data_IF_137531325078
#
_entry.id   IF_137531325078
#
_cell.length_a   1.000
_cell.length_b   1.000
_cell.length_c   1.000
_cell.angle_alpha   90.00
_cell.angle_beta   90.00
_cell.angle_gamma   90.00
#
_symmetry.space_group_name_H-M   'P 1'
#
loop_
_entity.id
_entity.type
_entity.pdbx_description
1 polymer ?
#
# COMPACT_ATOMS: atom_id res chain seq x y z
N UNK A 1 3.44 41.32 -6.35
CA UNK A 1 3.31 39.85 -7.42
C UNK A 1 2.54 40.03 -8.85
N UNK A 2 2.90 39.63 -9.55
CA UNK A 2 2.92 40.36 -11.16
C UNK A 2 1.62 39.38 -11.65
N UNK A 3 0.35 39.75 -11.36
CA UNK A 3 -1.08 38.83 -11.50
C UNK A 3 -1.57 39.49 -12.86
N UNK A 4 -0.89 39.31 -13.66
CA UNK A 4 -0.94 40.03 -15.07
C UNK A 4 -0.98 38.70 -16.10
N UNK A 5 -0.17 37.71 -15.16
CA UNK A 5 -0.05 36.66 -16.49
C UNK A 5 -1.84 35.55 -16.53
N UNK A 6 -1.90 35.19 -17.44
CA UNK A 6 -3.28 34.09 -17.61
C UNK A 6 -2.53 32.53 -17.80
N UNK A 7 -2.88 32.40 -16.50
CA UNK A 7 -2.50 31.09 -16.48
C UNK A 7 -3.49 29.92 -17.53
N UNK A 8 -2.88 29.13 -18.08
CA UNK A 8 -3.43 27.76 -19.11
C UNK A 8 -3.38 26.68 -18.22
N UNK A 9 -4.58 26.46 -17.54
CA UNK A 9 -4.78 25.35 -16.73
C UNK A 9 -5.92 24.58 -17.34
N UNK A 10 -5.59 23.41 -17.47
CA UNK A 10 -6.49 22.00 -17.85
C UNK A 10 -7.33 21.44 -16.46
N UNK A 11 -8.81 20.70 -16.66
CA UNK A 11 -9.54 20.37 -15.94
C UNK A 11 -8.77 19.41 -14.90
N UNK A 12 -7.73 18.88 -15.67
CA UNK A 12 -6.89 17.32 -14.95
C UNK A 12 -5.81 18.16 -13.81
N UNK A 13 -5.47 19.54 -14.43
CA UNK A 13 -4.39 20.27 -13.37
C UNK A 13 -5.25 20.63 -11.94
N UNK A 14 -6.70 20.98 -12.19
CA UNK A 14 -7.07 21.78 -10.80
C UNK A 14 -7.30 20.74 -9.21
N UNK A 15 -7.22 21.18 -8.28
CA UNK A 15 -8.16 20.44 -7.21
C UNK A 15 -9.06 19.91 -7.25
N UNK A 16 -9.91 20.42 -7.87
CA UNK A 16 -11.24 19.79 -7.73
C UNK A 16 -10.96 18.42 -8.28
N UNK A 17 -10.33 18.00 -10.05
CA UNK A 17 -10.20 16.85 -10.07
C UNK A 17 -9.47 15.72 -9.87
N UNK A 18 -8.50 16.47 -8.59
CA UNK A 18 -7.78 15.37 -7.56
C UNK A 18 -8.35 15.01 -7.00
N UNK A 19 -9.09 15.88 -6.22
CA UNK A 19 -10.29 15.75 -5.09
C UNK A 19 -11.28 14.32 -5.56
N UNK A 20 -11.62 14.81 -6.36
CA UNK A 20 -13.18 14.02 -7.26
C UNK A 20 -12.81 12.58 -7.39
N UNK A 21 -11.42 12.57 -7.95
CA UNK A 21 -10.62 11.16 -8.33
C UNK A 21 -10.26 10.49 -6.83
N UNK A 22 -9.53 11.10 -6.22
CA UNK A 22 -9.03 10.49 -4.66
C UNK A 22 -10.72 9.90 -4.00
N UNK A 23 -11.60 10.67 -3.84
CA UNK A 23 -12.88 10.37 -3.30
C UNK A 23 -13.22 8.81 -4.25
N UNK A 24 -13.49 9.25 -5.57
CA UNK A 24 -14.04 7.80 -6.08
C UNK A 24 -13.23 6.75 -5.68
N UNK A 25 -11.56 6.93 -5.85
CA UNK A 25 -11.17 5.74 -5.59
C UNK A 25 -10.85 5.21 -4.25
N UNK A 26 -11.31 6.00 -3.21
CA UNK A 26 -12.01 5.84 -1.68
C UNK A 26 -12.54 5.17 -1.73
N UNK A 27 -13.77 5.58 -2.68
CA UNK A 27 -15.44 4.36 -2.23
C UNK A 27 -15.16 3.22 -2.66
N UNK A 28 -14.58 3.14 -3.87
CA UNK A 28 -14.24 1.15 -4.93
C UNK A 28 -12.87 0.95 -3.86
N UNK A 29 -12.28 1.78 -3.26
CA UNK A 29 -11.31 0.56 -2.34
C UNK A 29 -11.52 0.24 -1.39
N UNK A 30 -12.48 0.87 -0.53
CA UNK A 30 -12.70 0.72 0.43
C UNK A 30 -13.98 -0.84 1.03
N UNK A 31 -15.18 -1.27 -0.25
CA UNK A 31 -15.60 -2.60 -0.19
C UNK A 31 -13.76 -3.46 -0.37
N UNK A 32 -13.40 -3.27 -1.06
CA UNK A 32 -12.08 -4.63 -1.28
C UNK A 32 -11.54 -3.94 -0.07
N UNK A 33 -10.76 -4.00 0.54
CA UNK A 33 -10.01 -3.65 2.09
C UNK A 33 -10.84 -4.39 3.15
N UNK A 34 -12.43 -3.76 3.08
CA UNK A 34 -13.20 -4.57 3.89
C UNK A 34 -12.99 -6.03 4.03
N UNK A 35 -13.39 -5.95 2.69
CA UNK A 35 -13.80 -7.58 2.09
C UNK A 35 -12.07 -8.38 2.28
N UNK A 36 -11.00 -7.96 2.09
CA UNK A 36 -9.60 -8.41 2.03
C UNK A 36 -9.46 -8.75 3.76
N UNK A 37 -9.20 -8.01 4.58
CA UNK A 37 -9.06 -8.42 5.67
C UNK A 37 -10.60 -9.14 6.10
N UNK A 38 -12.05 -8.96 5.75
CA UNK A 38 -12.48 -10.31 6.03
C UNK A 38 -11.89 -11.62 5.78
N UNK A 39 -11.68 -12.18 4.46
CA UNK A 39 -11.02 -12.83 3.70
C UNK A 39 -9.51 -13.53 4.69
N UNK A 40 -8.90 -12.31 5.11
CA UNK A 40 -7.55 -12.52 5.84
C UNK A 40 -7.93 -13.40 6.84
N UNK A 41 -8.99 -12.93 7.65
CA UNK A 41 -9.51 -13.04 9.15
C UNK A 41 -10.09 -14.72 9.09
N UNK A 42 -11.25 -14.60 8.14
CA UNK A 42 -11.92 -16.58 8.29
C UNK A 42 -11.65 -17.30 7.19
N UNK A 43 -10.76 -16.88 6.67
CA UNK A 43 -10.08 -17.76 5.47
C UNK A 43 -8.68 -18.15 5.47
N UNK A 44 -7.76 -17.63 6.19
CA UNK A 44 -6.24 -17.81 6.33
C UNK A 44 -6.22 -19.51 7.14
N UNK A 45 -5.80 -20.33 6.71
CA UNK A 45 -5.61 -21.88 7.19
C UNK A 45 -4.20 -21.65 8.08
N UNK A 46 -5.06 -22.70 9.03
CA UNK A 46 -4.07 -23.07 10.18
C UNK A 46 -2.55 -23.52 9.61
N UNK A 47 -2.01 -23.90 8.83
CA UNK A 47 -0.68 -24.10 8.23
C UNK A 47 -0.05 -22.54 7.83
N UNK A 48 -1.01 -21.38 8.13
CA UNK A 48 -0.22 -20.02 7.82
C UNK A 48 -1.14 -19.25 9.19
N UNK A 49 -1.09 -19.46 10.03
CA UNK A 49 -1.54 -19.10 11.42
C UNK A 49 -0.60 -18.09 11.94
N UNK A 50 0.67 -18.23 12.05
CA UNK A 50 1.69 -17.78 12.24
C UNK A 50 1.82 -16.25 11.35
N UNK A 51 1.62 -16.39 9.90
CA UNK A 51 2.00 -15.37 8.86
C UNK A 51 0.39 -14.69 8.46
N UNK A 52 -1.05 -15.03 9.72
CA UNK A 52 -2.21 -14.20 9.41
C UNK A 52 -2.07 -13.40 10.16
N UNK A 53 -1.44 -12.86 11.53
CA UNK A 53 -1.47 -11.20 11.98
C UNK A 53 -0.47 -10.79 11.61
N UNK A 54 1.04 -11.50 10.87
CA UNK A 54 1.93 -10.34 9.34
C UNK A 54 0.90 -9.93 8.56
N UNK A 55 -0.01 -10.53 7.86
CA UNK A 55 -0.90 -10.49 6.57
C UNK A 55 -1.94 -9.00 6.77
N UNK A 56 -2.61 -9.51 8.22
CA UNK A 56 -3.56 -8.56 9.15
C UNK A 56 -2.57 -7.15 8.95
N UNK A 57 -0.88 -6.85 9.72
CA UNK A 57 -0.50 -5.93 9.82
C UNK A 57 0.15 -5.16 9.01
N UNK A 58 0.68 -6.04 7.53
CA UNK A 58 0.88 -4.90 6.60
C UNK A 58 -0.34 -4.38 5.69
N UNK A 59 -1.41 -5.14 5.74
CA UNK A 59 -2.63 -4.58 4.99
C UNK A 59 -3.29 -3.70 5.54
N UNK A 60 -3.21 -3.38 7.40
CA UNK A 60 -3.28 -2.57 7.92
C UNK A 60 -3.06 -0.99 7.53
N UNK A 61 -1.38 -1.31 7.56
CA UNK A 61 -0.53 -0.06 7.51
C UNK A 61 -0.93 0.59 5.45
N UNK A 62 -1.11 -0.42 4.50
CA UNK A 62 -1.72 0.00 3.37
C UNK A 62 -2.62 0.63 3.19
N UNK A 63 -3.85 0.12 4.08
CA UNK A 63 -5.33 0.82 3.97
C UNK A 63 -4.81 2.10 4.65
N UNK A 64 -3.96 2.50 5.97
CA UNK A 64 -3.52 3.74 6.14
C UNK A 64 -2.79 4.53 5.73
N UNK A 65 -2.00 4.02 5.08
CA UNK A 65 -1.40 4.95 4.21
C UNK A 65 -2.60 5.33 2.89
N UNK A 66 -2.66 4.36 2.46
CA UNK A 66 -4.24 4.85 1.14
C UNK A 66 -5.12 6.24 1.83
N UNK A 67 -5.66 6.09 2.98
CA UNK A 67 -6.46 6.84 3.62
C UNK A 67 -5.59 8.17 4.41
N UNK A 68 -4.73 7.68 4.79
CA UNK A 68 -3.65 9.43 4.49
C UNK A 68 -3.83 9.90 3.44
N UNK A 69 -3.09 9.61 2.05
CA UNK A 69 -3.26 10.69 1.40
C UNK A 69 -4.38 10.94 0.28
N UNK A 70 -5.41 9.53 0.65
CA UNK A 70 -6.48 9.70 -0.58
C UNK A 70 -8.08 10.40 0.48
N UNK A 71 -8.21 10.25 1.40
CA UNK A 71 -8.89 11.53 2.41
C UNK A 71 -8.51 12.17 3.89
N UNK A 72 -7.85 12.06 4.34
CA UNK A 72 -7.10 12.99 5.25
C UNK A 72 -6.09 14.28 4.98
N UNK A 73 -5.12 13.90 4.06
CA UNK A 73 -4.32 15.10 3.77
C UNK A 73 -3.91 15.61 2.41
N UNK A 74 -4.87 14.39 1.58
CA UNK A 74 -5.07 15.00 -0.27
C UNK A 74 -3.69 16.13 -0.65
N UNK A 75 -2.69 15.73 -0.52
CA UNK A 75 -1.79 16.65 -0.44
C UNK A 75 -1.60 17.07 -2.18
N UNK A 76 -2.16 18.40 -2.32
CA UNK A 76 -1.68 19.12 -3.36
C UNK A 76 -0.23 19.66 -3.81
N UNK A 77 0.51 18.90 -4.60
CA UNK A 77 1.71 19.23 -4.44
C UNK A 77 2.36 19.92 -5.87
N UNK A 78 3.18 21.07 -5.81
CA UNK A 78 3.67 22.27 -6.61
C UNK A 78 4.88 21.27 -7.38
N UNK A 79 5.22 20.55 -7.38
CA UNK A 79 6.56 20.10 -8.20
C UNK A 79 6.95 20.95 -9.34
N UNK A 80 7.93 21.22 -9.75
CA UNK A 80 8.74 20.71 -9.03
C UNK A 80 9.55 21.30 -7.15
N UNK A 81 8.65 22.87 -6.89
CA UNK A 81 9.16 23.04 -5.36
C UNK A 81 8.17 21.91 -4.64
N UNK A 82 9.39 22.10 -3.70
CA UNK A 82 8.90 20.59 -2.75
C UNK A 82 7.86 21.81 -1.44
N UNK A 83 6.86 22.41 -2.22
CA UNK A 83 5.65 22.59 -1.68
C UNK A 83 4.53 22.57 -1.77
N UNK A 84 3.22 22.75 -1.26
CA UNK A 84 1.79 22.20 -1.76
C UNK A 84 0.51 22.93 -0.37
N UNK A 85 -0.32 22.09 -0.61
CA UNK A 85 -1.59 22.75 0.85
C UNK A 85 -2.32 21.50 0.65
N UNK A 86 -2.78 20.83 2.21
CA UNK A 86 -4.05 19.57 1.67
C UNK A 86 -5.11 19.95 1.43
N UNK A 87 -5.30 19.09 0.69
CA UNK A 87 -7.01 19.50 -0.01
C UNK A 87 -7.98 18.58 0.97
N UNK A 88 -7.53 17.60 2.01
CA UNK A 88 -8.17 16.63 2.98
C UNK A 88 -9.05 17.24 3.98
N UNK A 89 -9.16 16.14 4.93
CA UNK A 89 -10.16 16.44 5.98
C UNK A 89 -9.55 16.72 6.79
N UNK A 90 -8.24 16.50 7.47
CA UNK A 90 -7.32 17.71 8.22
C UNK A 90 -7.24 19.04 8.12
N UNK A 91 -7.55 19.16 7.32
CA UNK A 91 -6.79 21.17 6.47
C UNK A 91 -8.70 21.41 7.88
N UNK A 92 -9.40 21.03 7.73
CA UNK A 92 -11.14 21.39 8.51
C UNK A 92 -10.71 21.24 10.07
N UNK A 93 -10.07 20.70 10.31
CA UNK A 93 -9.73 20.21 11.89
C UNK A 93 -8.39 20.91 12.38
N UNK A 94 -7.77 22.00 11.25
CA UNK A 94 -6.58 22.81 11.73
C UNK A 94 -5.46 22.60 11.76
N UNK A 95 -5.50 20.92 11.50
CA UNK A 95 -3.92 20.10 11.39
C UNK A 95 -2.96 20.91 10.77
N UNK A 96 -1.83 21.25 11.24
CA UNK A 96 -0.80 21.84 10.48
C UNK A 96 -0.28 21.11 9.54
N UNK A 97 -0.29 21.64 8.52
CA UNK A 97 0.56 21.04 6.97
C UNK A 97 1.33 20.09 7.29
N UNK A 98 2.68 20.92 7.90
CA UNK A 98 3.52 19.88 8.42
C UNK A 98 3.67 18.62 9.25
N UNK A 99 2.73 19.09 9.85
CA UNK A 99 2.29 17.19 10.93
C UNK A 99 1.48 16.19 9.88
N UNK A 100 0.39 16.92 8.98
CA UNK A 100 0.35 16.06 7.84
C UNK A 100 1.28 15.69 6.78
N UNK A 101 2.26 16.17 6.51
CA UNK A 101 3.33 15.81 5.45
C UNK A 101 3.96 14.86 6.22
N UNK A 102 4.46 14.70 7.43
CA UNK A 102 5.48 14.20 8.80
C UNK A 102 4.59 12.87 8.71
N UNK A 103 3.13 12.84 8.91
CA UNK A 103 2.43 11.79 9.28
C UNK A 103 2.33 10.70 8.20
N UNK A 104 1.95 11.52 6.65
CA UNK A 104 2.18 10.26 5.68
C UNK A 104 3.30 9.87 5.37
N UNK A 105 4.81 10.52 5.73
CA UNK A 105 6.07 10.25 5.57
C UNK A 105 5.84 8.77 6.32
N UNK A 106 5.87 9.07 7.47
CA UNK A 106 5.58 7.87 8.98
C UNK A 106 5.06 6.90 8.49
N UNK A 107 4.07 7.53 7.90
CA UNK A 107 2.71 5.67 7.64
C UNK A 107 3.48 4.78 6.62
N UNK A 108 4.24 6.19 5.56
CA UNK A 108 5.18 5.13 4.29
C UNK A 108 5.81 4.33 4.71
N UNK A 109 6.64 4.66 5.56
CA UNK A 109 8.05 4.11 5.90
C UNK A 109 7.36 2.35 6.73
N UNK A 110 6.49 2.80 7.68
CA UNK A 110 5.82 1.62 8.53
C UNK A 110 5.21 0.97 7.55
N UNK A 111 4.73 0.95 6.57
CA UNK A 111 4.20 0.37 5.26
C UNK A 111 5.06 -0.87 4.78
N UNK A 112 6.13 -0.07 4.38
CA UNK A 112 7.65 -0.86 3.84
C UNK A 112 7.86 -1.92 4.73
N UNK A 113 8.44 -0.91 6.51
CA UNK A 113 8.76 -1.84 7.01
C UNK A 113 7.84 -3.23 7.28
N UNK A 114 6.46 -3.30 8.10
CA UNK A 114 5.52 -4.40 7.95
C UNK A 114 5.40 -5.00 6.42
N UNK A 115 5.88 -4.71 5.68
CA UNK A 115 6.25 -5.39 4.38
C UNK A 115 7.01 -6.15 4.65
N UNK A 116 8.42 -6.31 5.01
CA UNK A 116 9.54 -6.63 5.31
C UNK A 116 9.24 -7.70 6.38
N UNK A 117 8.54 -7.42 7.04
CA UNK A 117 8.22 -8.05 8.32
C UNK A 117 7.45 -9.38 8.15
N UNK A 118 6.81 -9.23 7.31
CA UNK A 118 6.13 -10.88 6.23
C UNK A 118 7.05 -11.49 5.39
N UNK A 119 7.70 -10.91 5.13
CA UNK A 119 9.30 -12.01 4.59
C UNK A 119 9.85 -12.27 5.64
N UNK A 120 10.52 -11.65 6.72
CA UNK A 120 11.12 -11.60 7.97
C UNK A 120 10.23 -13.30 8.58
N UNK A 121 8.77 -13.23 8.63
CA UNK A 121 7.84 -14.10 9.25
C UNK A 121 8.42 -15.42 8.52
N UNK A 122 8.37 -15.52 7.47
CA UNK A 122 8.14 -16.38 6.69
C UNK A 122 9.51 -16.96 6.35
N UNK A 123 10.88 -16.59 6.48
CA UNK A 123 12.09 -16.32 6.59
C UNK A 123 12.40 -17.15 7.87
N UNK A 124 11.96 -16.94 9.06
CA UNK A 124 12.27 -17.76 10.48
C UNK A 124 11.35 -18.81 10.46
N UNK A 125 10.08 -18.90 9.14
CA UNK A 125 9.62 -20.41 9.61
C UNK A 125 10.45 -21.39 8.86
N UNK A 126 11.08 -20.96 7.35
CA UNK A 126 12.00 -21.95 6.69
C UNK A 126 13.20 -22.36 6.68
N UNK A 127 14.21 -21.27 7.30
CA UNK A 127 15.11 -21.45 7.91
C UNK A 127 15.55 -22.84 9.05
N UNK A 128 17.07 -23.08 8.80
CA UNK A 128 17.26 -23.78 9.12
C UNK A 128 17.76 -23.83 11.11
N UNK A 129 17.77 -24.81 11.57
CA UNK A 129 17.62 -24.49 13.23
C UNK A 129 18.57 -23.73 13.70
N UNK A 130 19.95 -24.10 13.02
CA UNK A 130 21.00 -23.26 13.87
C UNK A 130 20.84 -21.81 13.20
N UNK A 131 19.91 -21.68 12.00
CA UNK A 131 20.11 -19.63 11.95
C UNK A 131 18.96 -19.65 12.74
N UNK A 132 17.66 -20.48 13.18
CA UNK A 132 17.17 -20.35 13.75
C UNK A 132 17.23 -19.70 15.01
N UNK A 133 17.64 -20.47 15.95
CA UNK A 133 18.36 -20.63 17.44
C UNK A 133 18.79 -19.05 17.19
N UNK A 134 19.96 -18.42 16.52
CA UNK A 134 20.86 -17.18 16.86
C UNK A 134 19.41 -16.15 16.27
N UNK A 135 18.77 -16.15 14.87
CA UNK A 135 17.95 -15.19 14.47
C UNK A 135 16.58 -14.80 15.42
N UNK A 136 16.58 -15.71 16.15
CA UNK A 136 15.04 -15.66 17.22
C UNK A 136 15.54 -14.35 18.66
N UNK A 137 17.29 -14.33 19.01
CA UNK A 137 17.37 -13.69 19.77
C UNK A 137 17.39 -12.15 19.23
N UNK A 138 17.93 -11.72 17.98
CA UNK A 138 17.75 -10.46 17.24
C UNK A 138 16.89 -9.93 16.67
N UNK A 139 15.83 -11.09 16.08
CA UNK A 139 14.62 -11.07 15.86
C UNK A 139 13.13 -9.31 16.20
N UNK A 140 13.12 -9.54 17.19
CA UNK A 140 12.78 -7.95 18.27
C UNK A 140 13.33 -6.82 18.27
N UNK A 141 14.79 -6.68 18.39
CA UNK A 141 15.54 -5.91 18.30
C UNK A 141 15.44 -5.14 16.49
N UNK A 142 15.56 -6.25 15.89
CA UNK A 142 15.75 -5.94 14.33
C UNK A 142 14.53 -5.61 14.01
N UNK A 143 13.23 -5.83 14.68
CA UNK A 143 12.17 -5.48 14.36
C UNK A 143 11.98 -3.83 14.66
N UNK A 144 12.32 -3.44 15.87
CA UNK A 144 12.43 -2.58 16.46
C UNK A 144 12.87 -1.11 15.76
N UNK A 145 14.29 -1.73 15.26
CA UNK A 145 14.81 -1.15 14.61
C UNK A 145 14.40 -0.34 13.28
N UNK A 146 13.28 -1.69 12.92
CA UNK A 146 13.27 -0.66 11.32
C UNK A 146 12.13 0.08 11.51
N UNK A 147 10.92 -0.09 12.78
CA UNK A 147 9.88 0.90 12.89
C UNK A 147 10.58 2.32 13.48
N UNK A 148 11.72 1.75 14.18
CA UNK A 148 12.07 3.29 15.04
C UNK A 148 13.09 4.28 14.19
N UNK A 149 13.77 3.36 13.07
CA UNK A 149 14.65 4.08 11.87
C UNK A 149 13.65 5.16 11.04
N UNK A 150 12.51 4.85 11.06
CA UNK A 150 11.46 5.58 10.18
C UNK A 150 11.07 7.14 10.85
N UNK A 151 11.22 6.66 12.11
CA UNK A 151 10.77 8.01 13.08
C UNK A 151 12.43 8.73 13.20
N UNK A 152 13.17 8.40 13.73
CA UNK A 152 14.25 8.90 13.61
C UNK A 152 14.97 9.76 12.45
N UNK A 153 14.48 9.43 11.53
CA UNK A 153 14.84 9.84 10.20
C UNK A 153 14.27 10.94 9.73
N UNK A 154 12.39 10.87 9.44
CA UNK A 154 11.47 11.58 10.11
C UNK A 154 11.64 13.32 10.64
N UNK A 155 12.65 13.12 11.72
CA UNK A 155 12.97 14.86 12.85
C UNK A 155 13.72 15.38 11.95
N UNK A 156 14.52 15.17 11.15
CA UNK A 156 15.42 16.06 10.54
C UNK A 156 14.34 17.04 9.99
N UNK A 157 13.70 16.77 9.39
CA UNK A 157 12.64 17.35 8.13
C UNK A 157 12.34 18.58 8.87
N UNK A 158 11.93 18.74 10.05
CA UNK A 158 12.06 20.10 11.18
C UNK A 158 12.63 21.07 10.61
N UNK A 159 14.54 20.68 10.55
CA UNK A 159 15.00 21.73 10.70
C UNK A 159 15.26 21.95 9.07
N UNK A 160 14.90 21.54 8.14
CA UNK A 160 15.02 21.93 6.61
C UNK A 160 13.61 22.79 6.61
N UNK A 161 12.52 22.73 7.37
CA UNK A 161 11.11 24.09 6.97
C UNK A 161 11.79 25.10 6.86
N UNK A 162 11.76 25.94 6.15
CA UNK A 162 12.27 27.40 5.70
C UNK A 162 11.34 28.41 5.92
N UNK A 163 11.46 29.78 6.14
CA UNK A 163 10.83 30.95 6.19
C UNK A 163 9.93 30.78 4.98
N UNK A 164 8.48 30.78 5.80
CA UNK A 164 7.06 30.20 4.98
C UNK A 164 6.72 32.04 4.00
N UNK A 165 6.63 32.93 4.40
CA UNK A 165 6.76 34.20 3.78
C UNK A 165 7.73 34.25 2.73
N UNK A 166 8.99 34.24 2.89
CA UNK A 166 10.16 33.82 1.55
C UNK A 166 9.99 33.20 0.61
N UNK A 167 9.86 31.84 1.34
CA UNK A 167 9.79 30.75 0.39
C UNK A 167 8.72 30.26 -0.33
N UNK A 168 7.59 30.74 0.24
CA UNK A 168 6.30 30.98 -0.87
C UNK A 168 6.38 31.97 -1.69
N UNK A 169 7.17 33.17 -1.28
CA UNK A 169 7.64 34.06 -2.50
C UNK A 169 8.31 33.18 -3.25
N UNK A 170 9.28 33.22 -2.82
CA UNK A 170 10.36 32.65 -4.56
C UNK A 170 9.72 31.47 -4.99
N UNK A 171 8.73 30.95 -4.97
CA UNK A 171 7.73 29.56 -5.63
C UNK A 171 6.98 30.36 -6.66
N UNK A 172 6.15 31.48 -5.94
CA UNK A 172 5.30 32.25 -7.24
C UNK A 172 6.13 32.41 -7.62
N UNK A 173 7.39 33.36 -7.50
CA UNK A 173 8.63 33.70 -8.69
C UNK A 173 9.45 32.59 -9.71
N UNK A 174 9.24 31.56 -9.39
CA UNK A 174 10.15 30.32 -10.05
C UNK A 174 9.33 29.52 -10.96
N UNK A 175 7.96 29.61 -10.58
CA UNK A 175 7.07 28.58 -10.73
C UNK A 175 6.19 29.35 -12.15
N UNK A 176 5.88 28.62 -13.77
CA UNK A 176 5.03 29.51 -14.56
C UNK A 176 3.75 30.25 -13.88
N UNK A 177 3.41 30.69 -14.72
CA UNK A 177 1.62 31.38 -13.98
C UNK A 177 0.83 30.74 -13.52
N UNK A 178 0.57 30.88 -12.36
CA UNK A 178 -0.36 29.86 -11.49
C UNK A 178 -1.65 30.13 -11.48
N UNK A 179 -2.53 29.52 -11.89
CA UNK A 179 -4.28 29.83 -11.80
C UNK A 179 -4.32 30.51 -9.63
N UNK A 180 -4.94 31.46 -9.76
CA UNK A 180 -5.24 32.55 -8.81
C UNK A 180 -6.11 31.46 -7.45
N UNK A 181 -6.42 30.35 -7.43
CA UNK A 181 -6.70 29.61 -6.22
C UNK A 181 -5.58 28.94 -5.92
N UNK A 182 -4.39 29.02 -6.63
CA UNK A 182 -2.90 28.55 -5.92
C UNK A 182 -2.41 30.00 -5.35
N UNK A 183 -2.76 30.86 -5.47
CA UNK A 183 -1.97 32.53 -4.83
C UNK A 183 -2.62 32.33 -3.62
N UNK A 184 -3.93 32.03 -3.65
CA UNK A 184 -5.06 31.89 -2.59
C UNK A 184 -4.66 31.04 -1.54
N UNK A 185 -4.31 30.22 -1.94
CA UNK A 185 -4.02 29.11 -0.80
C UNK A 185 -3.23 28.87 -0.04
N UNK A 186 -3.21 28.11 1.02
CA UNK A 186 -2.18 28.54 1.89
C UNK A 186 -0.87 26.87 1.89
N UNK A 187 -0.07 27.55 1.19
CA UNK A 187 0.91 26.79 0.30
C UNK A 187 1.77 26.82 1.41
N UNK A 188 2.21 25.61 1.71
CA UNK A 188 3.03 25.28 2.97
C UNK A 188 4.47 24.64 1.74
N UNK A 189 5.65 25.10 2.03
CA UNK A 189 7.24 24.90 1.51
C UNK A 189 7.84 24.24 2.91
N UNK A 190 7.90 22.34 2.24
CA UNK A 190 8.30 21.83 3.27
C UNK A 190 10.04 21.59 3.20
N UNK A 191 10.53 22.04 1.90
CA UNK A 191 12.18 22.35 2.20
C UNK A 191 12.17 23.29 0.57
N UNK A 192 13.35 23.94 0.86
CA UNK A 192 14.01 24.08 -0.51
C UNK A 192 15.55 23.29 -1.22
N UNK A 193 15.75 22.62 -0.33
CA UNK A 193 16.34 21.36 -0.51
C UNK A 193 16.15 19.92 -0.35
N UNK A 194 15.85 19.25 -1.65
CA UNK A 194 14.83 17.83 -1.58
C UNK A 194 16.23 17.27 -1.36
N UNK A 195 17.11 16.57 -1.26
CA UNK A 195 18.22 16.08 -1.31
C UNK A 195 18.40 15.01 -0.17
N UNK A 196 18.23 15.61 1.22
CA UNK A 196 17.89 14.85 2.27
C UNK A 196 16.66 14.24 2.30
N UNK A 197 15.80 14.51 2.22
CA UNK A 197 14.50 14.39 1.87
C UNK A 197 14.04 12.75 0.91
N UNK A 198 14.67 13.05 -0.54
CA UNK A 198 14.51 11.76 -1.70
C UNK A 198 15.62 11.17 -1.11
N UNK A 199 16.71 11.20 -0.13
CA UNK A 199 17.55 10.45 -0.16
C UNK A 199 17.18 9.87 0.87
N UNK A 200 16.70 9.87 2.29
CA UNK A 200 15.94 9.09 3.61
C UNK A 200 15.13 8.19 2.76
N UNK A 201 14.46 8.49 2.11
CA UNK A 201 13.21 7.78 1.32
C UNK A 201 13.63 6.93 0.57
N UNK A 202 14.84 6.95 -0.50
CA UNK A 202 15.28 6.13 -0.97
C UNK A 202 15.81 4.90 -0.81
N UNK A 203 16.51 5.77 0.24
CA UNK A 203 18.15 4.75 1.08
C UNK A 203 16.93 3.56 2.03
N UNK A 204 15.87 3.83 2.32
CA UNK A 204 15.11 2.48 3.10
C UNK A 204 14.71 1.77 2.21
N UNK A 205 14.11 2.42 1.30
CA UNK A 205 13.34 1.74 0.57
C UNK A 205 14.52 0.52 -0.07
N UNK A 206 15.63 1.01 -0.64
CA UNK A 206 16.65 0.28 -0.97
C UNK A 206 16.99 -0.46 0.22
N UNK A 207 16.86 -0.25 1.40
CA UNK A 207 17.20 -1.26 2.55
C UNK A 207 16.19 -2.35 2.60
N UNK A 208 15.15 -1.74 2.86
CA UNK A 208 13.93 -3.10 2.92
C UNK A 208 14.26 -4.01 1.55
N UNK A 209 13.95 -3.38 0.13
CA UNK A 209 14.16 -4.12 -0.94
C UNK A 209 15.36 -5.45 -1.07
N UNK A 210 16.28 -4.63 -0.57
CA UNK A 210 17.47 -5.69 0.12
C UNK A 210 17.23 -6.43 0.58
N UNK A 211 16.81 -6.43 1.72
CA UNK A 211 16.53 -7.16 3.14
C UNK A 211 15.60 -7.98 2.00
N UNK A 212 14.72 -7.78 1.52
CA UNK A 212 13.59 -8.79 1.42
C UNK A 212 14.43 -9.61 -0.10
N UNK A 213 15.41 -9.22 -0.69
CA UNK A 213 15.87 -9.98 -2.25
C UNK A 213 16.63 -10.88 -1.49
N UNK A 214 17.50 -10.80 -0.11
CA UNK A 214 17.94 -11.55 0.75
C UNK A 214 17.34 -12.59 1.27
N UNK A 215 16.32 -12.51 1.86
CA UNK A 215 15.30 -13.44 2.74
C UNK A 215 14.65 -14.26 1.32
N UNK A 216 14.20 -14.12 0.29
CA UNK A 216 13.69 -14.84 -1.20
C UNK A 216 14.37 -15.64 -1.26
N UNK A 217 16.17 -15.30 -1.70
CA UNK A 217 17.08 -15.98 -2.16
C UNK A 217 17.36 -17.47 -1.11
N UNK A 218 17.87 -16.64 0.25
CA UNK A 218 17.97 -18.15 1.32
C UNK A 218 16.91 -18.73 1.46
N UNK A 219 15.25 -18.25 1.14
CA UNK A 219 14.42 -19.00 1.32
C UNK A 219 14.57 -20.07 0.07
N UNK A 220 14.64 -19.26 -0.82
CA UNK A 220 14.37 -20.19 -1.94
C UNK A 220 15.37 -21.33 -1.82
N UNK A 221 16.63 -20.88 -2.07
CA UNK A 221 17.79 -22.16 -0.72
C UNK A 221 17.14 -22.85 -0.10
N UNK A 222 16.83 -22.63 0.60
CA UNK A 222 16.64 -23.63 1.13
C UNK A 222 15.50 -24.88 1.18
N UNK A 223 14.65 -23.91 0.95
CA UNK A 223 13.67 -24.70 0.13
C UNK A 223 13.72 -26.01 -0.67
N UNK A 224 14.81 -25.35 -1.99
CA UNK A 224 15.25 -26.27 -2.80
C UNK A 224 16.37 -27.59 -2.16
N UNK A 225 16.86 -26.84 -1.27
CA UNK A 225 18.42 -28.03 -0.37
C UNK A 225 16.96 -29.27 -0.14
N UNK A 226 15.99 -28.49 1.37
CA UNK A 226 15.18 -29.59 1.46
C UNK A 226 14.79 -30.57 1.08
N UNK A 227 14.25 -30.36 -0.80
CA UNK A 227 13.96 -31.37 -1.44
C UNK A 227 14.88 -31.91 -1.59
N UNK A 228 16.24 -31.83 -2.42
CA UNK A 228 16.88 -32.71 -2.51
C UNK A 228 17.59 -33.84 -1.50
N UNK A 229 17.36 -33.37 0.11
CA UNK A 229 18.37 -33.86 1.52
C UNK A 229 16.46 -34.68 1.74
N UNK A 230 15.42 -35.00 0.62
CA UNK A 230 13.77 -35.96 1.05
C UNK A 230 13.95 -35.34 2.51
N UNK A 231 13.67 -34.01 2.92
CA UNK A 231 13.69 -34.09 4.27
C UNK A 231 12.08 -33.79 4.15
N UNK A 232 11.52 -32.90 2.81
CA UNK A 232 9.97 -32.34 2.76
C UNK A 232 9.76 -32.88 1.70
N UNK A 233 8.59 -33.44 1.04
CA UNK A 233 7.63 -34.05 0.05
C UNK A 233 7.45 -33.09 -1.15
N UNK A 234 7.44 -33.55 -2.27
CA UNK A 234 7.06 -32.35 -3.67
C UNK A 234 5.96 -31.75 -3.16
N UNK A 235 4.33 -32.41 -2.52
CA UNK A 235 3.72 -31.38 -2.14
C UNK A 235 3.96 -30.58 -1.32
N UNK A 236 4.76 -30.63 -0.31
CA UNK A 236 5.04 -29.15 0.60
C UNK A 236 6.30 -28.63 0.03
N UNK A 237 6.83 -29.15 -0.77
CA UNK A 237 8.02 -27.87 -1.98
C UNK A 237 6.85 -27.27 -2.59
N UNK A 238 6.08 -27.60 -3.62
CA UNK A 238 5.28 -26.99 -4.10
C UNK A 238 4.28 -26.14 -3.29
N UNK A 239 3.76 -26.31 -2.04
CA UNK A 239 3.35 -25.31 -1.20
C UNK A 239 3.95 -24.61 -1.34
N UNK A 240 5.06 -24.61 -0.40
CA UNK A 240 6.30 -24.07 -0.19
C UNK A 240 6.60 -22.35 -1.45
N UNK A 241 6.78 -22.95 -2.41
CA UNK A 241 6.96 -22.27 -3.79
C UNK A 241 5.97 -21.45 -4.07
N UNK A 242 5.02 -22.07 -4.14
CA UNK A 242 3.66 -21.15 -4.33
C UNK A 242 3.16 -20.01 -3.69
N UNK A 243 3.47 -20.33 -2.32
CA UNK A 243 3.54 -19.14 -1.14
C UNK A 243 4.80 -17.90 -1.38
N UNK A 244 5.85 -18.10 -1.85
CA UNK A 244 6.71 -17.23 -1.93
C UNK A 244 6.39 -16.52 -3.33
N UNK A 245 6.33 -17.25 -4.22
CA UNK A 245 5.67 -16.45 -5.76
C UNK A 245 4.33 -15.59 -5.42
N UNK A 246 3.33 -15.75 -4.63
CA UNK A 246 2.20 -15.04 -3.77
C UNK A 246 2.53 -13.75 -3.20
N UNK A 247 4.08 -14.05 -2.60
CA UNK A 247 4.29 -13.08 -1.52
C UNK A 247 5.07 -12.21 -2.31
N UNK A 248 5.91 -12.66 -3.21
CA UNK A 248 6.33 -11.95 -4.22
C UNK A 248 5.64 -10.76 -5.36
N UNK A 249 4.65 -11.51 -5.55
CA UNK A 249 3.34 -10.68 -6.19
C UNK A 249 3.10 -9.24 -5.53
N UNK A 250 2.72 -9.97 -4.37
CA UNK A 250 2.61 -8.87 -3.28
C UNK A 250 3.38 -7.40 -3.34
N UNK A 251 4.40 -7.69 -3.74
CA UNK A 251 5.70 -6.62 -3.61
C UNK A 251 5.73 -5.94 -4.38
N UNK A 252 5.85 -6.66 -5.52
CA UNK A 252 5.73 -6.22 -7.22
C UNK A 252 4.64 -5.23 -7.34
N UNK A 253 3.41 -4.80 -6.51
CA UNK A 253 2.81 -4.27 -7.01
C UNK A 253 2.75 -2.68 -6.25
N UNK A 254 3.10 -2.55 -4.77
CA UNK A 254 3.82 -1.10 -4.55
C UNK A 254 4.68 -0.41 -5.22
N UNK A 255 5.85 -1.87 -5.68
CA UNK A 255 6.83 -1.10 -6.64
C UNK A 255 6.52 -0.66 -7.56
N UNK A 256 5.75 -0.95 -8.33
CA UNK A 256 4.94 -0.79 -9.50
C UNK A 256 4.78 0.52 -9.63
N UNK A 257 3.15 0.69 -8.93
CA UNK A 257 2.49 1.44 -8.23
C UNK A 257 2.50 2.66 -7.91
N UNK A 258 3.97 2.64 -6.74
CA UNK A 258 4.22 3.71 -5.80
C UNK A 258 5.66 4.16 -6.64
N UNK A 259 6.88 3.21 -6.93
CA UNK A 259 7.87 3.44 -6.94
C UNK A 259 8.09 4.01 -8.28
N UNK A 260 7.72 3.17 -9.71
CA UNK A 260 7.83 3.83 -10.83
C UNK A 260 7.04 4.58 -11.04
N UNK A 261 5.85 5.42 -10.79
CA UNK A 261 5.11 6.80 -10.58
C UNK A 261 6.35 8.24 -9.97
N UNK A 262 7.56 7.81 -9.21
CA UNK A 262 8.25 8.81 -9.14
C UNK A 262 8.87 9.11 -10.48
N UNK A 263 9.72 8.09 -11.29
CA UNK A 263 10.17 8.61 -12.46
C UNK A 263 9.89 9.94 -12.76
N UNK A 264 8.44 10.27 -13.20
CA UNK A 264 7.95 11.32 -13.59
C UNK A 264 8.22 13.07 -12.87
N UNK A 265 8.03 12.43 -11.38
CA UNK A 265 8.55 13.40 -10.34
C UNK A 265 9.88 13.84 -10.65
N UNK A 266 11.24 12.49 -10.85
CA UNK A 266 12.58 12.92 -10.42
C UNK A 266 12.35 13.64 -11.75
N UNK A 267 12.14 13.37 -13.09
CA UNK A 267 12.07 14.53 -14.23
C UNK A 267 11.72 16.23 -14.15
N UNK A 268 10.75 16.26 -13.64
CA UNK A 268 10.27 17.31 -13.30
C UNK A 268 10.68 18.25 -12.42
N UNK A 269 11.39 17.34 -11.30
CA UNK A 269 12.46 18.23 -10.83
C UNK A 269 13.86 18.26 -11.16
N UNK A 270 14.26 17.36 -11.80
CA UNK A 270 15.44 17.69 -12.47
C UNK A 270 15.49 19.13 -13.75
N UNK A 271 14.64 18.59 -14.39
CA UNK A 271 14.47 19.47 -15.09
C UNK A 271 13.59 20.94 -15.56
N UNK A 272 13.22 20.87 -14.03
CA UNK A 272 12.77 22.31 -13.01
C UNK A 272 11.43 22.67 -13.86
N UNK A 273 10.66 21.56 -14.23
CA UNK A 273 9.18 21.88 -15.31
C UNK A 273 8.28 21.52 -14.25
N UNK A 274 7.00 22.22 -14.46
CA UNK A 274 6.16 22.17 -13.63
C UNK A 274 4.61 21.48 -14.52
N UNK A 275 4.48 20.57 -14.14
CA UNK A 275 3.52 19.83 -15.15
C UNK A 275 2.64 19.64 -13.99
N UNK A 276 1.14 19.67 -13.45
CA UNK A 276 0.58 20.02 -12.76
C UNK A 276 -0.41 18.36 -12.43
N UNK A 277 -0.80 17.85 -13.69
CA UNK A 277 -1.63 16.45 -14.11
C UNK A 277 -0.97 15.54 -14.01
N UNK A 278 0.36 15.35 -14.48
CA UNK A 278 1.33 14.34 -13.60
C UNK A 278 1.64 13.64 -12.51
N UNK A 279 1.39 15.20 -11.57
CA UNK A 279 1.84 15.09 -10.01
C UNK A 279 -0.05 14.74 -9.38
N UNK A 280 -1.16 15.03 -10.21
CA UNK A 280 -2.07 14.52 -10.19
C UNK A 280 -2.41 12.85 -10.07
N UNK A 281 -1.94 12.77 -11.49
CA UNK A 281 -1.92 11.35 -11.79
C UNK A 281 -1.48 10.08 -10.97
N UNK A 282 -0.14 10.31 -10.81
CA UNK A 282 0.91 9.90 -10.12
C UNK A 282 0.48 9.41 -8.21
N UNK A 283 -0.36 10.71 -7.96
CA UNK A 283 -0.83 10.55 -6.24
C UNK A 283 -2.04 9.69 -6.55
N UNK A 284 -3.02 9.82 -7.49
CA UNK A 284 -3.78 9.09 -7.82
C UNK A 284 -3.26 7.14 -7.92
N UNK A 285 -2.40 7.11 -9.04
CA UNK A 285 -1.71 5.77 -9.16
C UNK A 285 -1.18 5.57 -7.67
N UNK A 286 -0.26 6.28 -7.12
CA UNK A 286 0.04 5.44 -5.67
C UNK A 286 -1.20 5.39 -4.88
N UNK A 287 -2.61 6.39 -4.47
CA UNK A 287 -3.39 5.74 -3.76
C UNK A 287 -4.13 4.55 -4.14
N UNK A 288 -3.95 4.35 -5.38
CA UNK A 288 -4.60 3.10 -5.51
C UNK A 288 -4.27 1.86 -5.66
N UNK A 289 -2.47 1.80 -5.35
CA UNK A 289 -2.02 0.83 -4.91
C UNK A 289 -2.14 -0.40 -4.18
N UNK A 290 -3.15 -0.16 -2.91
CA UNK A 290 -3.65 -1.05 -1.62
C UNK A 290 -4.43 -1.75 -2.42
N UNK A 291 -5.93 -1.66 -3.20
CA UNK A 291 -7.06 -1.54 -3.57
C UNK A 291 -6.72 -2.71 -4.89
N UNK A 292 -5.34 -2.17 -5.57
CA UNK A 292 -4.88 -3.38 -6.35
C UNK A 292 -4.34 -4.54 -5.73
N UNK A 293 -2.92 -4.25 -4.74
CA UNK A 293 -2.63 -4.99 -4.04
C UNK A 293 -3.58 -6.50 -3.30
N UNK A 294 -4.78 -6.13 -3.08
CA UNK A 294 -6.08 -6.60 -2.11
C UNK A 294 -6.54 -7.53 -3.18
N UNK A 295 -6.74 -7.07 -4.45
CA UNK A 295 -7.39 -7.66 -5.55
C UNK A 295 -6.23 -9.11 -5.42
N UNK A 296 -5.00 -8.53 -5.91
CA UNK A 296 -3.93 -9.43 -6.22
C UNK A 296 -4.10 -10.58 -5.25
N UNK A 297 -3.56 -9.95 -4.12
CA UNK A 297 -3.73 -10.94 -2.84
C UNK A 297 -4.79 -12.13 -2.54
N UNK A 298 -6.51 -11.75 -3.01
CA UNK A 298 -7.44 -12.55 -2.87
C UNK A 298 -7.39 -13.69 -4.34
N UNK A 299 -6.78 -13.28 -5.08
CA UNK A 299 -6.65 -14.20 -6.51
C UNK A 299 -5.55 -14.71 -6.49
N UNK A 300 -4.41 -14.69 -6.27
CA UNK A 300 -3.13 -15.36 -6.31
C UNK A 300 -2.92 -16.38 -5.00
N UNK A 301 -2.97 -15.94 -3.82
CA UNK A 301 -3.49 -16.93 -2.64
C UNK A 301 -4.29 -17.87 -2.60
N UNK A 302 -4.07 -18.97 -3.18
CA UNK A 302 -4.61 -20.16 -3.23
C UNK A 302 -6.05 -20.47 -2.16
N UNK A 303 -5.31 -20.28 -0.88
CA UNK A 303 -6.65 -20.43 -0.09
C UNK A 303 -7.89 -19.40 0.21
N UNK A 304 -7.46 -18.37 0.07
CA UNK A 304 -8.25 -17.14 -0.48
C UNK A 304 -9.03 -17.13 -1.50
N UNK A 305 -8.41 -17.63 -2.59
CA UNK A 305 -9.33 -18.15 -4.15
C UNK A 305 -10.13 -19.15 -4.26
N UNK A 306 -9.80 -20.12 -3.61
CA UNK A 306 -10.73 -21.53 -3.15
C UNK A 306 -12.21 -21.06 -2.36
N UNK A 307 -11.86 -20.19 -1.32
CA UNK A 307 -12.87 -19.85 -0.44
C UNK A 307 -13.66 -19.26 -1.47
N UNK A 308 -13.40 -17.27 -2.11
CA UNK A 308 -13.96 -17.01 -2.68
C UNK A 308 -15.14 -17.70 -3.74
N UNK A 309 -14.30 -18.68 -4.27
CA UNK A 309 -15.12 -19.33 -5.48
C UNK A 309 -16.23 -20.50 -5.07
N UNK A 310 -15.92 -20.81 -3.63
CA UNK A 310 -16.55 -21.87 -2.73
C UNK A 310 -17.81 -20.77 -2.54
N UNK A 311 -17.69 -19.20 -1.93
CA UNK A 311 -19.03 -18.46 -1.76
C UNK A 311 -19.65 -18.30 -2.75
N UNK A 312 -18.94 -17.59 -4.08
CA UNK A 312 -19.89 -17.69 -5.52
C UNK A 312 -20.56 -19.17 -5.72
N UNK A 313 -20.31 -20.12 -5.81
CA UNK A 313 -20.86 -21.61 -6.05
C UNK A 313 -22.08 -21.52 -4.81
N UNK A 314 -21.45 -21.00 -3.84
CA UNK A 314 -22.92 -21.57 -3.23
C UNK A 314 -24.21 -19.75 -2.98
N UNK A 315 -24.63 -19.37 -3.60
CA UNK A 315 -25.76 -19.57 -3.99
C UNK A 315 -26.29 -19.02 -5.12
N UNK A 316 -27.86 -19.78 -5.49
CA UNK A 316 -29.15 -19.88 -4.64
C UNK A 316 -29.78 -20.65 -3.76
N UNK A 317 -30.30 -20.95 -2.59
CA UNK A 317 -31.22 -22.05 -2.30
C UNK A 317 -32.70 -22.43 -3.08
N UNK A 318 -32.39 -21.95 -4.62
CA UNK A 318 -33.12 -23.60 -4.98
C UNK A 318 -33.10 -24.93 -5.29
N UNK A 319 -31.96 -25.21 -5.34
CA UNK A 319 -31.79 -26.86 -5.47
C UNK A 319 -32.76 -27.67 -4.09
N UNK A 320 -32.59 -27.02 -2.84
CA UNK A 320 -32.78 -27.81 -1.98
C UNK A 320 -34.12 -27.65 -1.30
N UNK A 321 -35.01 -26.65 -1.89
CA UNK A 321 -36.38 -26.42 -2.09
C UNK A 321 -36.70 -27.72 -2.72
N UNK A 322 -36.19 -27.76 -4.25
CA UNK A 322 -36.94 -28.39 -4.92
C UNK A 322 -36.44 -29.78 -4.85
N UNK A 323 -34.91 -30.19 -4.29
CA UNK A 323 -35.03 -31.54 -3.64
C UNK A 323 -35.93 -32.44 -2.48
N UNK A 324 -36.63 -31.25 -1.57
CA UNK A 324 -37.15 -31.43 -0.65
C UNK A 324 -38.52 -31.51 -1.42
N UNK A 325 -39.36 -30.25 -1.96
CA UNK A 325 -40.46 -30.77 -3.17
C UNK A 325 -40.62 -32.35 -3.97
N UNK A 326 -39.67 -32.63 -4.30
CA UNK A 326 -39.29 -34.07 -5.34
C UNK A 326 -39.60 -35.27 -3.95
N UNK A 327 -39.01 -35.20 -3.31
CA UNK A 327 -39.33 -36.01 -1.54
C UNK A 327 -40.55 -36.06 -1.15
N UNK A 328 -40.89 -35.08 -1.25
CA UNK A 328 -42.53 -34.84 -0.48
C UNK A 328 -43.08 -35.63 -1.52
N UNK A 329 -42.93 -35.13 -3.01
CA UNK A 329 -43.71 -36.03 -3.56
C UNK A 329 -43.99 -37.12 -4.35
N UNK A 330 -42.32 -37.74 -3.80
CA UNK A 330 -42.05 -39.39 -3.93
C UNK A 330 -42.73 -39.80 -3.03
N UNK A 331 -42.87 -39.45 -1.79
CA UNK A 331 -43.06 -39.82 -0.78
C UNK A 331 -44.95 -39.93 -0.39
N UNK A 332 -45.39 -38.86 -1.16
CA UNK A 332 -47.09 -39.20 -1.06
C UNK A 332 -47.50 -39.74 -2.14
N UNK A 333 -46.48 -39.97 -3.40
CA UNK A 333 -47.19 -40.94 -4.65
C UNK A 333 -46.95 -42.60 -4.10
N UNK A 334 -46.01 -43.14 -2.99
CA UNK A 334 -45.65 -44.18 -2.48
C UNK A 334 -47.17 -44.62 -1.47
N UNK A 335 -47.50 -43.80 -1.24
CA UNK A 335 -48.84 -43.73 0.05
C UNK A 335 -49.79 -43.96 -0.87
N UNK A 336 -50.16 -43.33 -2.06
CA UNK A 336 -51.34 -43.77 -2.23
C UNK A 336 -51.27 -44.99 -3.67
N UNK A 337 -50.49 -45.59 -3.63
CA UNK A 337 -50.33 -47.18 -3.93
C UNK A 337 -50.39 -48.26 -2.76
N UNK A 338 -50.43 -47.98 -1.55
CA UNK A 338 -50.58 -48.95 -0.63
C UNK A 338 -51.73 -48.52 0.03
N UNK A 339 -52.72 -47.59 -0.27
CA UNK A 339 -54.42 -47.64 -0.27
C UNK A 339 -54.80 -48.25 -1.41
#
# INVERSE_FOLDING_TARGET
>A
MNITCISTHRYLDTPEFLTIALHINTIMSTPVYIFGIFIILTKTPEQMKTVKWCLVNVHGWIILFDYSVSIMTMPFLLLPAFGGYPLGILKYFGVPTFVQTMSVMIIFGWMWASTVLVFENRFYIICTVQVKNRWKKMRRKWMFCHYSYVFVLAIPCYWFVPDQEQAVQKIFESLPCLPGYIYEAPVFVLTENCVYHLSVIVIFIAICSIEVLIMVFYMSYTIVHQLKGKTVSRKTFEMQKNFLVALLMQVLIPLTMIVIPVIPWLFLIITYTYIQSIVNFTIIIATSHGSVATIVMLIVHRPYREAILLMIRKKPIGSVNNSRRIMYAARNALSDINN
#
